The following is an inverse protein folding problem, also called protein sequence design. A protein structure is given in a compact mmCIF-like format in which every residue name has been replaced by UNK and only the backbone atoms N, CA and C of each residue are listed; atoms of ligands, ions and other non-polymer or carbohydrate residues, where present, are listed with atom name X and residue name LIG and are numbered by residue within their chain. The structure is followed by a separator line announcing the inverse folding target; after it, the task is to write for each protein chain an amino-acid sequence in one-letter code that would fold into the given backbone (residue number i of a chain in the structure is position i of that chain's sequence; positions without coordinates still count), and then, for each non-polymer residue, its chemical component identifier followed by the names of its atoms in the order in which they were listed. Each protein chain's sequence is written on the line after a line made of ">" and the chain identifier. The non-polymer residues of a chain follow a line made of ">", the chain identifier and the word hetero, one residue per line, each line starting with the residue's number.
data_IF_408589095404
#
_entry.id   IF_408589095404
#
_cell.length_a   1.000
_cell.length_b   1.000
_cell.length_c   1.000
_cell.angle_alpha   90.00
_cell.angle_beta   90.00
_cell.angle_gamma   90.00
#
_symmetry.space_group_name_H-M   'P 1'
#
loop_
_entity.id
_entity.type
_entity.pdbx_description
1 polymer ?
#
# COMPACT_ATOMS: atom_id res chain seq x y z
N UNK A 1 -4.36 -5.09 15.26
CA UNK A 1 -5.72 -6.52 15.47
C UNK A 1 -6.35 -5.65 14.87
N UNK A 2 -7.21 -6.44 13.88
CA UNK A 2 -8.46 -5.76 13.53
C UNK A 2 -9.77 -6.66 13.70
N UNK A 3 -10.73 -5.53 13.67
CA UNK A 3 -11.79 -6.07 14.41
C UNK A 3 -12.95 -5.84 13.46
N UNK A 4 -13.72 -7.15 12.87
CA UNK A 4 -15.30 -6.88 12.20
C UNK A 4 -16.42 -7.57 12.95
N UNK A 5 -17.24 -6.37 13.08
CA UNK A 5 -18.38 -6.97 14.04
C UNK A 5 -19.68 -6.96 12.72
N UNK A 6 -20.62 -8.05 13.11
CA UNK A 6 -21.68 -8.30 12.03
C UNK A 6 -23.17 -8.36 13.32
N UNK A 7 -24.00 -7.67 13.39
CA UNK A 7 -25.28 -8.43 13.73
C UNK A 7 -25.59 -9.48 12.81
N UNK A 8 -26.57 -10.72 14.22
CA UNK A 8 -26.76 -11.90 13.65
C UNK A 8 -28.08 -12.34 14.45
N UNK A 9 -29.05 -13.08 13.96
CA UNK A 9 -29.78 -13.32 15.24
C UNK A 9 -30.28 -13.59 16.29
N UNK A 10 -29.10 -14.18 16.72
CA UNK A 10 -28.88 -14.80 18.13
C UNK A 10 -28.01 -13.25 18.51
N UNK A 11 -27.94 -12.19 18.73
CA UNK A 11 -26.42 -11.28 19.39
C UNK A 11 -25.63 -11.08 18.07
N UNK A 12 -24.26 -10.36 18.57
CA UNK A 12 -23.42 -10.05 17.33
C UNK A 12 -22.49 -11.05 17.44
N UNK A 13 -21.70 -11.24 16.21
CA UNK A 13 -20.62 -12.17 16.32
C UNK A 13 -19.33 -10.92 15.78
N UNK A 14 -18.37 -11.15 16.36
CA UNK A 14 -17.11 -10.49 16.19
C UNK A 14 -16.05 -11.32 15.72
N UNK A 15 -14.96 -11.01 15.00
CA UNK A 15 -14.40 -11.48 14.33
C UNK A 15 -12.63 -10.39 14.45
N UNK A 16 -11.81 -11.58 15.28
CA UNK A 16 -10.89 -10.23 15.42
C UNK A 16 -9.41 -11.17 14.25
N UNK A 17 -8.63 -10.24 13.71
CA UNK A 17 -7.30 -10.79 12.45
C UNK A 17 -6.57 -10.01 13.45
N UNK A 18 -5.40 -10.98 14.19
CA UNK A 18 -4.43 -10.49 14.34
C UNK A 18 -3.43 -10.25 13.15
N UNK A 19 -2.78 -9.25 13.40
CA UNK A 19 -1.77 -8.53 12.09
C UNK A 19 -0.18 -8.65 12.78
N UNK A 20 0.13 -9.67 11.84
CA UNK A 20 1.83 -9.22 12.64
C UNK A 20 2.88 -8.01 11.89
N UNK A 21 3.09 -6.96 12.46
CA UNK A 21 4.25 -6.31 11.51
C UNK A 21 5.38 -6.46 11.69
N UNK A 22 6.08 -7.56 12.33
CA UNK A 22 6.83 -7.99 11.71
C UNK A 22 7.36 -8.81 10.02
N UNK A 23 5.91 -9.14 10.11
CA UNK A 23 5.95 -9.90 8.29
C UNK A 23 6.01 -8.66 7.37
N UNK A 24 6.06 -7.45 7.90
CA UNK A 24 6.48 -6.21 6.72
C UNK A 24 7.79 -6.35 6.22
N UNK A 25 8.50 -7.50 6.23
CA UNK A 25 9.85 -7.10 6.00
C UNK A 25 9.90 -7.35 4.43
N UNK A 26 8.93 -7.98 4.08
CA UNK A 26 9.35 -8.67 2.57
C UNK A 26 10.01 -7.40 1.56
N UNK A 27 11.12 -7.58 1.35
CA UNK A 27 11.62 -6.62 0.11
C UNK A 27 10.83 -7.44 -1.15
N UNK A 28 11.41 -6.33 -2.19
CA UNK A 28 11.71 -6.63 -3.61
C UNK A 28 11.92 -7.88 -3.67
N UNK A 29 13.30 -8.01 -3.57
CA UNK A 29 13.45 -9.34 -3.96
C UNK A 29 13.38 -10.77 -3.79
N UNK A 30 12.46 -10.79 -2.29
CA UNK A 30 11.78 -11.68 -1.68
C UNK A 30 10.51 -11.80 -1.99
N UNK A 31 9.96 -11.48 -2.99
CA UNK A 31 8.18 -11.59 -3.11
C UNK A 31 8.07 -12.66 -4.08
N UNK A 32 9.20 -13.60 -4.67
CA UNK A 32 9.28 -14.95 -5.32
C UNK A 32 8.96 -14.22 -6.25
N UNK A 33 8.95 -13.28 -7.29
CA UNK A 33 9.02 -12.85 -8.90
C UNK A 33 9.77 -13.54 -9.25
N UNK A 34 9.55 -14.19 -10.35
CA UNK A 34 10.57 -14.75 -11.82
C UNK A 34 11.43 -13.73 -11.59
N UNK A 35 12.82 -13.97 -12.36
CA UNK A 35 13.58 -13.04 -12.58
C UNK A 35 13.65 -12.04 -13.57
N UNK A 36 12.57 -12.51 -14.48
CA UNK A 36 11.86 -11.93 -15.82
C UNK A 36 11.28 -10.98 -15.57
N UNK A 37 10.48 -11.20 -14.42
CA UNK A 37 9.42 -10.25 -14.36
C UNK A 37 10.14 -9.35 -13.37
N UNK A 38 10.38 -9.86 -12.26
CA UNK A 38 11.29 -9.02 -11.39
C UNK A 38 12.33 -7.71 -12.01
N UNK A 39 12.63 -7.98 -13.26
CA UNK A 39 13.29 -7.16 -14.00
C UNK A 39 12.82 -6.07 -14.58
N UNK A 40 11.45 -6.45 -15.31
CA UNK A 40 10.25 -5.35 -16.15
C UNK A 40 10.19 -4.62 -15.09
N UNK A 41 9.33 -5.15 -13.72
CA UNK A 41 9.29 -4.35 -12.67
C UNK A 41 10.26 -3.26 -12.14
N UNK A 42 11.56 -3.93 -12.08
CA UNK A 42 12.31 -2.90 -11.52
C UNK A 42 12.42 -1.74 -12.69
N UNK A 43 12.18 -1.94 -13.75
CA UNK A 43 12.66 -1.01 -14.81
C UNK A 43 11.07 -0.23 -14.68
N UNK A 44 10.23 -0.59 -14.32
CA UNK A 44 8.76 0.39 -14.68
C UNK A 44 9.00 0.92 -13.40
N UNK A 45 9.12 0.57 -11.94
CA UNK A 45 8.52 1.51 -11.00
C UNK A 45 9.98 3.00 -10.74
N UNK A 46 10.97 2.82 -11.69
CA UNK A 46 12.09 4.00 -11.66
C UNK A 46 11.76 4.69 -12.81
N UNK A 47 10.70 4.28 -13.76
CA UNK A 47 9.87 5.61 -14.63
C UNK A 47 9.89 6.96 -13.87
N UNK A 48 9.92 8.16 -14.43
CA UNK A 48 9.43 9.89 -13.81
C UNK A 48 8.21 9.74 -14.18
N UNK A 49 7.46 8.93 -14.86
CA UNK A 49 6.10 8.79 -15.10
C UNK A 49 5.60 7.52 -15.38
N UNK A 50 4.27 7.59 -15.09
CA UNK A 50 3.74 5.77 -15.33
C UNK A 50 2.48 6.06 -14.58
N UNK A 51 1.33 4.80 -14.61
CA UNK A 51 0.91 3.68 -13.55
C UNK A 51 0.74 2.24 -13.65
N UNK A 52 1.36 1.85 -12.53
CA UNK A 52 1.31 0.48 -12.15
C UNK A 52 -0.37 0.25 -11.69
N UNK A 53 -1.05 -1.35 -12.33
CA UNK A 53 -1.86 -1.45 -11.67
C UNK A 53 -1.76 -2.91 -11.13
N UNK A 54 -1.34 -3.02 -9.56
CA UNK A 54 -1.63 -4.96 -8.94
C UNK A 54 -3.12 -5.03 -8.61
N UNK A 55 -3.23 -6.14 -9.22
CA UNK A 55 -4.67 -6.86 -9.17
C UNK A 55 -4.79 -8.04 -8.97
N UNK A 56 -5.84 -8.16 -8.43
CA UNK A 56 -6.04 -9.58 -7.71
C UNK A 56 -7.15 -10.01 -6.55
N UNK A 57 -7.63 -11.40 -6.11
CA UNK A 57 -8.42 -11.34 -5.09
C UNK A 57 -8.00 -10.97 -3.71
N UNK A 58 -9.02 -10.69 -2.89
CA UNK A 58 -8.25 -10.99 -1.37
C UNK A 58 -7.19 -11.63 -0.84
N UNK A 59 -6.37 -10.95 -0.23
CA UNK A 59 -5.43 -12.08 0.36
C UNK A 59 -4.61 -12.86 -0.81
N UNK A 60 -4.86 -12.39 -1.78
CA UNK A 60 -3.10 -12.58 -2.88
C UNK A 60 -1.57 -11.59 -2.60
N UNK A 61 -1.81 -11.03 -1.72
CA UNK A 61 -0.49 -10.30 -1.12
C UNK A 61 -0.20 -8.92 -1.88
N UNK A 62 -1.67 -8.02 -2.89
CA UNK A 62 -1.44 -6.98 -3.44
C UNK A 62 -0.58 -5.76 -2.72
N UNK A 63 -0.82 -5.45 -1.64
CA UNK A 63 -0.66 -4.39 -0.49
C UNK A 63 0.68 -4.50 0.01
N UNK A 64 1.44 -6.05 0.12
CA UNK A 64 2.57 -6.63 0.18
C UNK A 64 3.58 -5.92 -1.14
N UNK A 65 3.15 -6.11 -1.71
CA UNK A 65 3.60 -5.82 -3.34
C UNK A 65 4.08 -4.50 -3.55
N UNK A 66 3.05 -3.71 -3.26
CA UNK A 66 3.00 -2.19 -3.54
C UNK A 66 4.22 -1.72 -2.80
N UNK A 67 3.80 -2.16 -1.01
CA UNK A 67 5.03 -1.97 -0.20
C UNK A 67 6.36 -1.59 -0.36
N UNK A 68 6.90 -3.41 -1.29
CA UNK A 68 8.22 -3.68 -1.35
C UNK A 68 8.41 -2.63 -2.88
N UNK A 69 7.35 -2.53 -3.51
CA UNK A 69 7.78 -1.43 -4.38
C UNK A 69 8.11 -0.07 -4.22
N UNK A 70 7.41 0.46 -3.43
CA UNK A 70 7.56 1.68 -2.80
C UNK A 70 8.84 1.97 -2.24
N UNK A 71 9.27 0.40 -1.15
CA UNK A 71 10.79 0.46 -0.61
C UNK A 71 12.01 0.60 -1.04
N UNK A 72 11.85 -0.10 -2.65
CA UNK A 72 12.81 -0.08 -3.33
C UNK A 72 13.08 1.05 -4.28
N UNK A 73 12.00 2.15 -3.93
CA UNK A 73 12.34 3.30 -4.88
C UNK A 73 12.09 4.93 -3.64
N UNK A 74 12.21 4.67 -2.57
CA UNK A 74 12.54 4.95 -1.19
C UNK A 74 14.33 5.29 -1.12
N UNK A 75 14.14 6.56 -2.07
CA UNK A 75 15.18 7.00 -1.95
C UNK A 75 15.95 8.72 -1.41
N UNK A 76 16.56 9.01 -0.88
CA UNK A 76 16.72 10.49 -0.63
C UNK A 76 16.35 11.56 -1.83
N UNK A 77 14.90 12.58 -1.82
CA UNK A 77 14.86 13.50 -2.81
C UNK A 77 13.89 12.91 -3.46
N UNK A 78 13.56 11.64 -3.40
CA UNK A 78 11.67 11.14 -3.36
C UNK A 78 11.04 11.81 -2.51
N UNK A 79 10.00 12.65 -3.28
CA UNK A 79 8.73 12.40 -2.25
C UNK A 79 7.43 11.97 -2.18
N UNK A 80 7.82 10.35 -1.67
CA UNK A 80 6.48 9.22 -1.89
C UNK A 80 5.45 9.95 -0.98
N UNK A 81 3.73 9.69 -1.27
CA UNK A 81 2.98 10.23 -0.38
C UNK A 81 2.02 8.91 -0.81
N UNK A 82 1.19 8.35 -0.10
CA UNK A 82 0.21 7.35 -0.42
C UNK A 82 -1.47 7.53 0.42
N UNK A 83 -2.07 6.86 -0.36
CA UNK A 83 -3.77 7.54 0.18
C UNK A 83 -4.49 5.72 0.26
N UNK A 84 -4.59 5.29 1.78
CA UNK A 84 -4.93 4.37 1.84
C UNK A 84 -5.76 4.20 2.90
N UNK A 85 -6.48 3.22 2.61
CA UNK A 85 -7.86 2.51 3.58
C UNK A 85 -8.04 1.26 3.96
N UNK A 86 -7.88 1.08 5.56
CA UNK A 86 -6.78 1.78 6.22
C UNK A 86 -5.29 1.25 5.98
N UNK A 87 -4.66 2.88 6.38
CA UNK A 87 -2.84 2.19 6.24
C UNK A 87 -2.94 0.94 6.69
N UNK A 88 -2.42 -0.14 6.06
CA UNK A 88 -1.80 -1.84 6.87
C UNK A 88 -1.18 -1.42 7.71
N UNK A 89 0.36 -0.94 7.33
CA UNK A 89 1.33 -0.33 8.40
C UNK A 89 2.24 0.78 7.85
N UNK A 90 3.07 1.38 9.07
CA UNK A 90 4.06 1.79 8.71
C UNK A 90 5.16 2.24 7.71
N UNK A 91 5.32 2.66 7.04
CA UNK A 91 6.58 2.91 5.48
C UNK A 91 7.45 3.95 6.62
N UNK A 92 8.78 3.95 6.78
CA UNK A 92 9.79 4.72 7.34
C UNK A 92 10.11 5.45 6.01
N UNK A 93 9.84 6.83 6.12
CA UNK A 93 10.04 7.54 4.85
C UNK A 93 9.05 7.84 4.08
N UNK A 94 8.26 7.56 4.13
CA UNK A 94 7.32 7.76 3.09
C UNK A 94 5.90 8.44 3.92
N UNK A 95 5.58 9.36 3.08
CA UNK A 95 4.32 9.89 4.31
C UNK A 95 2.90 9.51 3.98
N UNK A 96 2.36 8.54 4.19
CA UNK A 96 0.88 7.86 4.60
C UNK A 96 -0.41 8.65 4.85
N UNK A 97 -1.45 8.73 4.29
CA UNK A 97 -2.34 9.28 4.54
C UNK A 97 -3.64 8.41 4.20
N UNK A 98 -4.65 8.54 5.19
CA UNK A 98 -5.93 7.38 5.13
C UNK A 98 -6.79 8.20 5.01
N UNK A 99 -7.81 6.86 4.09
CA UNK A 99 -9.15 7.78 4.01
C UNK A 99 -9.97 7.78 5.18
N UNK A 100 -10.83 8.69 5.25
CA UNK A 100 -11.85 8.65 6.56
C UNK A 100 -12.45 10.74 6.40
N UNK A 101 -14.24 10.08 6.97
CA UNK A 101 -15.24 11.24 6.50
C UNK A 101 -15.08 11.91 5.15
N UNK A 102 -14.80 13.03 5.45
CA UNK A 102 -14.40 13.60 3.93
C UNK A 102 -13.78 14.10 3.00
N UNK A 103 -12.52 12.87 3.88
CA UNK A 103 -11.04 12.84 3.04
C UNK A 103 -11.18 11.45 2.66
N UNK A 104 -11.68 11.58 0.81
CA UNK A 104 -11.74 10.38 0.28
C UNK A 104 -10.83 10.22 -0.73
N UNK A 105 -10.57 9.14 -1.64
CA UNK A 105 -9.76 8.76 -2.49
C UNK A 105 -9.63 10.03 -3.51
N UNK A 106 -10.74 10.64 -4.11
CA UNK A 106 -10.84 11.39 -4.65
C UNK A 106 -10.42 12.70 -4.08
N UNK A 107 -10.91 13.37 -2.93
CA UNK A 107 -10.22 14.71 -2.58
C UNK A 107 -8.88 14.55 -1.88
N UNK A 108 -8.24 13.28 -1.52
CA UNK A 108 -7.31 12.86 -1.23
C UNK A 108 -6.50 12.92 -1.94
N UNK A 109 -6.53 12.71 -3.50
CA UNK A 109 -5.55 12.19 -4.23
C UNK A 109 -5.53 13.93 -5.13
N UNK A 110 -6.14 14.41 -4.88
CA UNK A 110 -5.96 15.89 -5.44
C UNK A 110 -5.61 16.81 -4.62
N UNK A 111 -5.80 16.53 -3.27
CA UNK A 111 -4.49 17.20 -2.16
C UNK A 111 -3.07 16.48 -2.54
N UNK A 112 -2.82 15.41 -2.56
CA UNK A 112 -1.81 15.07 -2.60
C UNK A 112 -0.85 15.55 -3.90
N UNK A 113 -1.72 15.72 -5.18
CA UNK A 113 -1.11 16.51 -6.26
C UNK A 113 -0.52 17.92 -5.77
N UNK A 114 -0.81 18.60 -4.89
CA UNK A 114 -0.86 20.24 -4.45
C UNK A 114 0.52 19.71 -3.36
N UNK A 115 1.10 18.62 -3.06
CA UNK A 115 2.29 18.25 -2.41
C UNK A 115 3.56 18.12 -3.15
N UNK A 116 3.18 18.40 -4.30
CA UNK A 116 4.73 18.34 -5.07
C UNK A 116 5.18 17.16 -4.86
N UNK A 117 4.56 15.65 -4.73
CA UNK A 117 4.83 14.52 -4.87
C UNK A 117 5.93 13.77 -6.09
N UNK A 118 6.66 13.15 -5.97
CA UNK A 118 7.49 12.24 -6.95
C UNK A 118 6.69 11.04 -7.47
N UNK A 119 6.04 10.47 -6.47
CA UNK A 119 5.25 8.80 -6.57
C UNK A 119 4.31 8.78 -5.17
N UNK A 120 2.97 8.45 -6.16
CA UNK A 120 1.61 8.50 -5.58
C UNK A 120 1.26 6.76 -5.37
N UNK A 121 1.29 6.32 -4.23
CA UNK A 121 0.38 5.23 -4.32
C UNK A 121 -1.31 5.25 -4.01
#
# INVERSE_FOLDING_TARGET
>A
IRTSLIPGNYGETVVMRLLDPNAIGVSFDELGMDDMLKAIFMTEIKKPNGMILNTGPTGSGKTTTLYAFLKAVNTPGNKIITLENPIEYHLKGIVQTQIGGEYTFASGLRSILRQDPDIIM
#
